data_IF_681054631272
#
_entry.id   IF_681054631272
#
_cell.length_a   1.000
_cell.length_b   1.000
_cell.length_c   1.000
_cell.angle_alpha   90.00
_cell.angle_beta   90.00
_cell.angle_gamma   90.00
#
_symmetry.space_group_name_H-M   'P 1'
#
loop_
_entity.id
_entity.type
_entity.pdbx_description
1 polymer ?
#
# COMPACT_ATOMS: atom_id res chain seq x y z
N UNK A 1 2.10 -17.51 0.03
CA UNK A 1 1.30 -16.02 0.27
C UNK A 1 1.95 -15.26 -0.59
N UNK A 2 3.35 -15.08 -0.33
CA UNK A 2 3.98 -13.59 -1.21
C UNK A 2 3.71 -13.85 -2.63
N UNK A 3 4.19 -15.66 -2.85
CA UNK A 3 4.40 -15.54 -4.59
C UNK A 3 3.09 -15.90 -5.28
N UNK A 4 2.01 -16.18 -4.49
CA UNK A 4 0.61 -16.28 -5.35
C UNK A 4 0.08 -14.94 -5.25
N UNK A 5 0.44 -13.79 -4.63
CA UNK A 5 0.39 -12.29 -4.69
C UNK A 5 1.12 -11.54 -6.15
N UNK A 6 2.44 -12.59 -6.78
CA UNK A 6 3.04 -11.68 -7.70
C UNK A 6 2.25 -12.22 -8.98
N UNK A 7 1.50 -13.42 -9.12
CA UNK A 7 0.77 -13.87 -10.02
C UNK A 7 -0.50 -13.65 -10.91
N UNK A 8 -1.25 -12.60 -10.25
CA UNK A 8 -2.10 -12.07 -10.45
C UNK A 8 -2.30 -10.85 -10.74
N UNK A 9 -2.02 -9.74 -12.37
CA UNK A 9 -1.72 -8.54 -13.01
C UNK A 9 -3.31 -7.88 -12.85
N UNK A 10 -4.51 -9.48 -13.58
CA UNK A 10 -5.55 -9.11 -14.02
C UNK A 10 -7.07 -9.45 -13.83
N UNK A 11 -6.97 -10.66 -12.65
CA UNK A 11 -8.32 -10.52 -11.72
C UNK A 11 -9.02 -9.59 -11.42
N UNK A 12 -8.86 -8.43 -10.96
CA UNK A 12 -9.30 -7.42 -10.00
C UNK A 12 -10.40 -7.06 -9.66
N UNK A 13 -11.40 -7.27 -10.73
CA UNK A 13 -12.87 -6.83 -11.05
C UNK A 13 -13.65 -7.80 -10.23
N UNK A 14 -13.48 -9.36 -10.02
CA UNK A 14 -14.32 -10.27 -9.56
C UNK A 14 -14.46 -11.66 -8.40
N UNK A 15 -13.27 -10.84 -7.45
CA UNK A 15 -13.12 -12.09 -6.90
C UNK A 15 -13.47 -11.02 -5.00
N UNK A 16 -14.76 -11.27 -4.37
CA UNK A 16 -15.25 -10.95 -2.75
C UNK A 16 -14.85 -11.85 -1.70
N UNK A 17 -13.62 -12.54 -1.81
CA UNK A 17 -13.04 -12.63 -0.77
C UNK A 17 -11.61 -12.70 -0.99
N UNK A 18 -11.10 -11.50 -2.13
CA UNK A 18 -9.38 -11.23 -1.93
C UNK A 18 -8.97 -11.24 -0.66
N UNK A 19 -7.77 -12.07 -0.62
CA UNK A 19 -6.96 -11.56 0.75
C UNK A 19 -6.76 -9.98 1.03
N UNK A 20 -6.75 -9.35 2.41
CA UNK A 20 -6.62 -8.13 1.95
C UNK A 20 -5.11 -7.76 1.75
N UNK A 21 -5.16 -7.44 0.39
CA UNK A 21 -3.62 -6.86 -0.12
C UNK A 21 -2.88 -5.96 0.97
N UNK A 22 -3.77 -4.77 1.62
CA UNK A 22 -2.93 -3.95 2.07
C UNK A 22 -2.51 -4.71 3.94
N UNK A 23 -3.26 -5.91 4.49
CA UNK A 23 -3.27 -6.71 5.27
C UNK A 23 -1.75 -7.48 4.78
N UNK A 24 -1.63 -8.12 3.41
CA UNK A 24 -0.49 -8.30 3.19
C UNK A 24 0.86 -7.83 3.09
N UNK A 25 0.55 -6.33 2.39
CA UNK A 25 1.38 -5.36 2.17
C UNK A 25 1.95 -4.63 4.13
N UNK A 26 1.10 -5.05 4.97
CA UNK A 26 1.17 -4.34 5.98
C UNK A 26 2.43 -5.71 6.96
N UNK A 27 2.09 -6.91 6.80
CA UNK A 27 2.67 -8.20 7.29
C UNK A 27 4.12 -7.75 6.99
N UNK A 28 4.07 -8.04 5.39
CA UNK A 28 5.58 -7.40 4.96
C UNK A 28 6.14 -6.44 5.37
N UNK A 29 5.86 -5.38 5.86
CA UNK A 29 6.59 -4.06 6.14
C UNK A 29 6.73 -4.81 7.76
N UNK A 30 5.79 -5.25 8.55
CA UNK A 30 6.40 -5.50 9.84
C UNK A 30 7.73 -6.53 10.03
N UNK A 31 7.79 -7.76 8.91
CA UNK A 31 8.59 -8.50 8.78
C UNK A 31 10.10 -7.91 8.72
N UNK A 32 9.96 -6.78 7.85
CA UNK A 32 11.00 -5.77 7.13
C UNK A 32 11.86 -5.38 8.48
N UNK A 33 10.59 -4.58 8.91
CA UNK A 33 11.37 -3.67 10.29
C UNK A 33 11.65 -4.51 11.28
N UNK A 34 11.36 -5.58 11.47
CA UNK A 34 11.72 -6.99 12.69
C UNK A 34 13.18 -7.60 12.40
N UNK A 35 13.52 -8.02 11.26
CA UNK A 35 14.39 -8.58 10.90
C UNK A 35 15.73 -7.78 10.89
N UNK A 36 16.07 -6.71 11.24
CA UNK A 36 17.12 -5.90 11.60
C UNK A 36 18.42 -6.46 10.39
N UNK A 37 17.75 -6.95 9.44
CA UNK A 37 18.48 -6.91 7.91
C UNK A 37 19.54 -5.62 7.42
N UNK A 38 19.75 -4.43 8.00
CA UNK A 38 20.25 -3.31 7.50
C UNK A 38 20.51 -2.82 8.56
N UNK A 39 22.41 -1.78 9.06
CA UNK A 39 22.30 -1.45 10.41
C UNK A 39 21.89 0.22 10.70
N UNK A 40 21.07 0.75 9.22
CA UNK A 40 20.01 1.54 9.66
C UNK A 40 19.09 1.88 8.47
N UNK A 41 17.96 2.35 8.08
CA UNK A 41 16.95 2.63 7.09
C UNK A 41 15.69 1.01 7.15
N UNK A 42 15.93 0.63 7.95
CA UNK A 42 14.94 -0.84 7.99
C UNK A 42 13.24 -0.31 7.76
N UNK A 43 13.03 1.00 8.38
CA UNK A 43 11.58 1.00 8.31
C UNK A 43 11.70 2.09 6.98
N UNK A 44 12.64 2.45 6.33
CA UNK A 44 12.44 2.95 4.98
C UNK A 44 12.43 2.04 3.94
N UNK A 45 13.04 0.91 4.03
CA UNK A 45 12.85 -0.18 3.09
C UNK A 45 11.59 -1.23 3.23
N UNK A 46 10.75 -1.04 4.66
CA UNK A 46 9.92 -1.91 4.81
C UNK A 46 8.79 -0.79 4.07
N UNK A 47 8.83 0.18 4.01
CA UNK A 47 7.86 1.25 3.34
C UNK A 47 7.89 1.23 2.07
N UNK A 48 9.49 1.12 1.37
CA UNK A 48 9.25 1.08 -0.09
C UNK A 48 8.73 -0.29 -0.75
N UNK A 49 8.70 -1.29 0.56
CA UNK A 49 8.93 -2.53 -0.29
C UNK A 49 7.22 -2.58 0.02
N UNK A 50 6.40 -2.47 0.95
CA UNK A 50 4.84 -2.43 0.96
C UNK A 50 4.44 -1.80 -0.22
N UNK A 51 4.71 -0.29 -0.60
CA UNK A 51 4.13 0.55 -1.41
C UNK A 51 4.16 0.17 -3.11
N UNK A 52 5.80 -0.77 -3.00
CA UNK A 52 5.65 -1.63 -4.39
C UNK A 52 4.73 -2.37 -4.51
N UNK A 53 4.89 -3.07 -3.23
CA UNK A 53 4.05 -4.65 -3.35
C UNK A 53 2.42 -4.10 -3.82
N UNK A 54 2.39 -3.17 -3.31
CA UNK A 54 0.29 -2.44 -3.54
C UNK A 54 0.46 -1.94 -5.10
N UNK A 55 1.83 -1.35 -5.77
CA UNK A 55 1.54 -0.93 -6.68
C UNK A 55 1.83 -1.95 -8.12
N UNK A 56 1.96 -2.88 -7.54
CA UNK A 56 2.09 -4.22 -8.63
C UNK A 56 0.64 -4.85 -8.64
N UNK A 57 -0.16 -4.35 -7.21
CA UNK A 57 -1.80 -4.64 -6.97
C UNK A 57 -2.51 -3.62 -7.35
N UNK A 58 -2.55 -2.26 -8.14
CA UNK A 58 -3.53 -1.54 -8.47
C UNK A 58 -3.53 -0.86 -7.22
N UNK A 59 -2.20 -0.09 -5.97
CA UNK A 59 -2.75 0.72 -5.50
C UNK A 59 -1.32 1.42 -4.58
N UNK A 60 -1.49 2.68 -4.35
CA UNK A 60 -0.24 3.14 -3.90
C UNK A 60 -0.30 3.46 -2.41
N UNK A 61 0.82 3.51 -1.79
CA UNK A 61 1.20 4.51 -0.75
C UNK A 61 1.66 5.73 -1.04
N UNK A 62 2.91 5.96 -1.67
CA UNK A 62 3.67 7.40 -1.88
C UNK A 62 3.10 7.27 -3.35
N UNK A 63 3.05 8.76 -3.64
CA UNK A 63 2.72 9.22 -5.18
C UNK A 63 4.45 9.31 -5.53
N UNK A 64 4.76 10.23 -4.76
CA UNK A 64 6.54 10.50 -4.98
C UNK A 64 7.35 9.73 -3.47
N UNK A 65 7.88 8.78 -3.44
CA UNK A 65 8.61 8.16 -2.36
C UNK A 65 9.60 8.80 -1.56
N UNK A 66 9.79 9.16 -0.45
CA UNK A 66 10.04 9.91 0.15
C UNK A 66 9.87 11.49 -0.06
N UNK A 67 8.65 12.03 -0.08
CA UNK A 67 8.81 13.27 -0.08
C UNK A 67 8.60 14.11 1.14
N UNK A 68 8.95 15.22 1.68
CA UNK A 68 8.86 15.97 2.57
C UNK A 68 7.28 16.56 2.77
N UNK A 69 6.15 15.91 2.51
CA UNK A 69 4.97 16.06 2.78
C UNK A 69 4.47 15.28 3.96
N UNK A 70 2.74 15.68 4.24
CA UNK A 70 2.57 15.63 5.51
C UNK A 70 2.25 13.68 5.53
N UNK A 71 1.89 13.03 4.07
CA UNK A 71 1.23 12.19 4.16
C UNK A 71 2.72 10.86 4.50
N UNK A 72 3.66 11.73 3.27
CA UNK A 72 4.81 10.49 3.95
C UNK A 72 5.55 10.36 4.98
N UNK A 73 5.57 11.87 5.90
CA UNK A 73 5.54 11.69 7.36
C UNK A 73 5.15 11.02 7.98
N UNK A 74 3.25 10.87 7.98
CA UNK A 74 2.12 9.97 8.25
C UNK A 74 2.58 8.65 8.18
N UNK A 75 2.90 8.37 6.75
CA UNK A 75 3.05 6.97 6.77
C UNK A 75 4.80 6.25 7.69
N UNK A 76 5.42 7.04 8.05
CA UNK A 76 6.95 6.48 8.44
C UNK A 76 6.93 6.71 9.53
N UNK A 77 5.82 7.66 10.46
CA UNK A 77 5.13 7.62 11.81
C UNK A 77 4.52 6.52 12.12
N UNK A 78 3.34 6.39 11.26
CA UNK A 78 3.38 4.53 11.50
C UNK A 78 4.18 3.38 11.52
N UNK A 79 4.82 3.21 10.50
CA UNK A 79 6.03 2.72 10.87
C UNK A 79 7.06 2.51 12.00
N UNK A 80 6.80 3.93 12.75
CA UNK A 80 7.81 4.17 13.93
C UNK A 80 6.64 3.56 14.82
N UNK A 81 5.40 3.79 14.74
CA UNK A 81 4.51 3.32 16.01
C UNK A 81 4.44 1.27 15.47
N UNK A 82 4.41 1.26 14.85
CA UNK A 82 4.71 -0.21 14.80
C UNK A 82 6.20 -0.78 15.55
N UNK A 83 6.85 -0.25 15.24
CA UNK A 83 8.37 -0.70 15.66
C UNK A 83 8.59 -0.26 17.13
N UNK A 84 7.64 0.67 17.77
CA UNK A 84 7.63 0.85 19.14
C UNK A 84 6.44 0.21 19.89
N UNK A 85 5.78 -0.83 19.02
CA UNK A 85 4.93 -1.99 19.58
C UNK A 85 3.42 -0.43 20.25
N UNK A 86 3.28 0.71 19.67
CA UNK A 86 1.99 1.42 19.74
C UNK A 86 1.00 1.01 18.60
N UNK A 87 1.52 0.32 17.53
CA UNK A 87 0.66 -0.13 16.59
C UNK A 87 0.87 -1.69 16.31
N UNK A 88 0.10 -2.55 15.84
CA UNK A 88 0.33 -3.73 15.11
C UNK A 88 -0.11 -3.87 13.61
N UNK A 89 0.30 -4.91 13.44
CA UNK A 89 0.41 -4.94 11.88
C UNK A 89 -0.85 -5.02 11.35
N UNK A 90 -1.93 -5.47 11.96
CA UNK A 90 -3.35 -5.91 11.32
C UNK A 90 -3.99 -4.14 11.59
N UNK A 91 -3.76 -3.09 12.60
CA UNK A 91 -4.04 -1.86 12.55
C UNK A 91 -3.04 -1.19 11.54
N UNK A 92 -1.78 -1.59 11.00
CA UNK A 92 -0.84 -0.86 10.19
C UNK A 92 -1.78 -1.23 8.76
N UNK A 93 -2.27 -2.53 8.68
CA UNK A 93 -3.06 -3.03 7.45
C UNK A 93 -4.39 -2.27 7.07
N UNK A 94 -4.90 -2.07 8.20
CA UNK A 94 -6.25 -1.32 8.12
C UNK A 94 -5.74 0.60 7.85
N UNK A 95 -4.90 0.56 8.43
CA UNK A 95 -4.50 2.23 7.80
C UNK A 95 -3.67 2.43 6.77
N UNK A 96 -3.26 1.00 5.79
CA UNK A 96 -2.61 1.43 4.80
C UNK A 96 -3.91 1.54 3.58
N UNK A 97 -5.19 0.53 4.22
CA UNK A 97 -6.13 0.60 3.30
C UNK A 97 -7.23 1.91 3.32
N UNK A 98 -6.39 2.89 4.53
CA UNK A 98 -7.43 3.78 4.28
C UNK A 98 -6.50 5.15 4.10
N UNK A 99 -5.40 5.30 3.36
CA UNK A 99 -4.33 6.24 2.86
C UNK A 99 -4.09 5.44 1.72
N UNK A 100 -4.18 4.53 1.11
CA UNK A 100 -3.91 3.97 -0.58
C UNK A 100 -4.48 4.57 -1.28
N UNK A 101 -4.58 4.90 -2.46
CA UNK A 101 -4.75 5.27 -3.58
C UNK A 101 -5.05 4.33 -4.81
N UNK A 102 -6.06 4.00 -5.95
CA UNK A 102 -5.95 3.51 -6.98
C UNK A 102 -4.93 4.05 -7.71
N UNK A 103 -3.75 2.76 -8.44
CA UNK A 103 -2.93 3.49 -9.60
C UNK A 103 -3.24 3.90 -10.38
N UNK A 104 -4.94 3.77 -10.64
CA UNK A 104 -5.92 4.21 -12.08
C UNK A 104 -6.65 5.03 -11.40
N UNK A 105 -5.69 6.61 -11.27
CA UNK A 105 -6.00 7.73 -11.45
C UNK A 105 -6.72 8.17 -12.65
N UNK A 106 -8.00 7.88 -12.53
CA UNK A 106 -9.06 8.57 -13.52
C UNK A 106 -9.11 9.81 -13.42
N UNK A 107 -8.39 10.38 -14.31
CA UNK A 107 -7.92 12.19 -14.65
C UNK A 107 -9.24 12.67 -14.54
N UNK A 108 -9.74 13.92 -14.13
CA UNK A 108 -11.03 14.52 -14.14
C UNK A 108 -11.62 14.11 -15.58
N UNK A 109 -10.81 14.31 -16.94
CA UNK A 109 -11.39 14.11 -18.08
C UNK A 109 -11.66 12.45 -18.16
N UNK A 110 -11.21 11.29 -17.48
CA UNK A 110 -11.56 10.27 -17.86
C UNK A 110 -12.71 9.85 -16.86
N UNK A 111 -12.99 10.81 -15.98
CA UNK A 111 -13.74 10.67 -15.13
C UNK A 111 -15.50 11.16 -15.88
N UNK A 112 -15.03 12.57 -16.58
CA UNK A 112 -15.98 13.32 -17.57
C UNK A 112 -16.48 11.73 -18.63
N UNK A 113 -16.08 11.37 -19.17
CA UNK A 113 -15.71 10.73 -20.33
C UNK A 113 -16.75 9.20 -19.90
N UNK A 114 -16.57 8.53 -18.56
CA UNK A 114 -17.22 7.76 -18.27
C UNK A 114 -18.51 7.89 -17.80
N UNK A 115 -18.84 9.37 -17.23
CA UNK A 115 -19.99 9.37 -16.86
C UNK A 115 -20.88 9.85 -17.85
N UNK A 116 -20.41 10.80 -19.03
CA UNK A 116 -21.30 10.80 -20.07
C UNK A 116 -21.05 9.37 -21.02
N UNK A 117 -20.69 8.29 -21.03
CA UNK A 117 -21.14 7.22 -21.70
C UNK A 117 -22.14 6.21 -20.79
N UNK A 118 -22.02 6.37 -19.85
CA UNK A 118 -23.50 5.81 -19.24
C UNK A 118 -24.74 6.58 -19.44
N UNK A 119 -24.91 7.67 -19.87
CA UNK A 119 -26.30 8.14 -20.56
C UNK A 119 -26.83 7.59 -22.07
N UNK A 120 -26.14 6.57 -22.58
CA UNK A 120 -26.23 5.57 -23.76
C UNK A 120 -27.21 4.72 -23.48
#
# INVERSE_FOLDING_TARGET
MLESAIHSPINLKHYGQQEDLFQLAANLAEKIMKNHAFMDGNKRTALVAADMFLKINGHYLQKVPFAEDAHNKALADAHVAVVTNRMNAEELGRYYKSVAAPLIELTPEIVQYRDQSAEY
#
